data_IF_622299103178
#
_entry.id   IF_622299103178
#
_cell.length_a   1.000
_cell.length_b   1.000
_cell.length_c   1.000
_cell.angle_alpha   90.00
_cell.angle_beta   90.00
_cell.angle_gamma   90.00
#
_symmetry.space_group_name_H-M   'P 1'
#
loop_
_entity.id
_entity.type
_entity.pdbx_description
1 polymer ?
#
# COMPACT_ATOMS: atom_id res chain seq x y z
N UNK A 1 5.67 -19.72 -37.10
CA UNK A 1 5.14 -19.64 -35.41
C UNK A 1 6.21 -18.74 -34.87
N UNK A 2 7.22 -17.90 -35.48
CA UNK A 2 7.58 -16.58 -34.77
C UNK A 2 7.30 -15.95 -34.51
N UNK A 3 6.38 -15.09 -36.07
CA UNK A 3 5.42 -13.95 -35.90
C UNK A 3 4.34 -14.58 -34.59
N UNK A 4 3.91 -15.08 -34.18
CA UNK A 4 2.66 -15.99 -33.67
C UNK A 4 3.26 -15.83 -32.42
N UNK A 5 4.41 -16.25 -31.97
CA UNK A 5 5.13 -16.13 -31.10
C UNK A 5 5.16 -14.08 -30.12
N UNK A 6 5.66 -13.67 -31.05
CA UNK A 6 6.02 -12.55 -31.14
C UNK A 6 4.44 -11.99 -30.94
N UNK A 7 3.60 -12.06 -31.73
CA UNK A 7 2.06 -11.17 -31.85
C UNK A 7 1.56 -11.42 -29.77
N UNK A 8 1.95 -12.88 -29.75
CA UNK A 8 1.47 -12.83 -28.10
C UNK A 8 2.15 -12.19 -27.20
N UNK A 9 3.86 -12.17 -27.46
CA UNK A 9 4.82 -11.27 -26.61
C UNK A 9 4.20 -10.20 -26.29
N UNK A 10 4.00 -9.52 -27.34
CA UNK A 10 3.29 -7.95 -27.91
C UNK A 10 2.20 -7.56 -27.03
N UNK A 11 0.95 -9.02 -27.08
CA UNK A 11 -0.04 -8.83 -26.08
C UNK A 11 0.06 -8.49 -24.69
N UNK A 12 1.33 -10.07 -23.93
CA UNK A 12 1.56 -9.88 -22.92
C UNK A 12 1.92 -8.97 -22.07
N UNK A 13 2.83 -8.08 -22.96
CA UNK A 13 3.40 -6.90 -22.43
C UNK A 13 2.56 -5.70 -22.05
N UNK A 14 1.76 -5.73 -23.09
CA UNK A 14 0.63 -4.39 -23.07
C UNK A 14 -0.32 -4.94 -21.82
N UNK A 15 -0.19 -6.18 -21.62
CA UNK A 15 -1.45 -6.59 -20.60
C UNK A 15 -0.80 -6.18 -18.98
N UNK A 16 0.52 -6.38 -19.40
CA UNK A 16 1.34 -5.99 -18.15
C UNK A 16 1.91 -4.59 -18.11
N UNK A 17 1.60 -3.83 -18.92
CA UNK A 17 2.10 -2.36 -18.48
C UNK A 17 0.87 -1.90 -18.42
N UNK A 18 -0.46 -2.17 -18.72
CA UNK A 18 -1.51 -1.60 -18.44
C UNK A 18 -2.02 -2.07 -16.45
N UNK A 19 -1.74 -2.83 -16.26
CA UNK A 19 -1.98 -3.68 -14.96
C UNK A 19 -1.47 -2.80 -14.02
N UNK A 20 -0.35 -2.90 -14.27
CA UNK A 20 0.92 -2.42 -13.55
C UNK A 20 0.54 -0.32 -13.80
N UNK A 21 0.20 0.09 -14.46
CA UNK A 21 0.17 1.58 -14.59
C UNK A 21 -1.02 1.23 -13.78
N UNK A 22 -2.13 1.03 -13.68
CA UNK A 22 -3.79 0.82 -12.93
C UNK A 22 -3.43 0.29 -11.49
N UNK A 23 -2.24 -0.51 -10.93
CA UNK A 23 -2.03 -1.37 -9.81
C UNK A 23 -0.82 -0.06 -9.32
N UNK A 24 -0.06 1.17 -10.01
CA UNK A 24 0.56 2.06 -9.79
C UNK A 24 -0.17 3.50 -9.09
N UNK A 25 -0.95 3.43 -9.98
CA UNK A 25 -1.89 4.56 -9.96
C UNK A 25 -2.85 4.48 -8.73
N UNK A 26 -3.27 3.30 -8.14
CA UNK A 26 -4.34 3.14 -7.20
C UNK A 26 -3.56 2.88 -6.20
N UNK A 27 -2.06 2.67 -6.28
CA UNK A 27 -1.43 2.44 -5.19
C UNK A 27 -1.02 3.49 -4.25
N UNK A 28 -0.84 4.85 -5.16
CA UNK A 28 -0.39 6.19 -5.19
C UNK A 28 -1.32 6.49 -4.27
N UNK A 29 -2.85 6.73 -5.16
CA UNK A 29 -3.53 7.22 -4.29
C UNK A 29 -4.29 6.91 -3.16
N UNK A 30 -4.13 5.59 -2.94
CA UNK A 30 -4.47 5.16 -1.90
C UNK A 30 -3.68 5.58 -0.86
N UNK A 31 -2.31 5.45 -1.04
CA UNK A 31 -0.96 5.98 0.05
C UNK A 31 -1.15 7.13 0.49
N UNK A 32 -1.25 8.45 -0.41
CA UNK A 32 -2.06 9.48 -0.25
C UNK A 32 -2.89 9.72 0.64
N UNK A 33 -4.12 9.29 0.33
CA UNK A 33 -5.60 8.85 1.31
C UNK A 33 -5.10 8.54 2.55
N UNK A 34 -4.20 7.45 2.35
CA UNK A 34 -3.88 7.00 4.13
C UNK A 34 -2.79 8.03 4.76
N UNK A 35 -1.69 8.13 4.28
CA UNK A 35 -1.20 9.39 4.94
C UNK A 35 -1.78 10.61 5.11
N UNK A 36 -2.89 11.36 4.17
CA UNK A 36 -3.77 12.57 4.52
C UNK A 36 -4.79 12.06 5.97
N UNK A 37 -5.09 10.99 6.23
CA UNK A 37 -6.28 10.50 7.31
C UNK A 37 -5.57 10.21 8.34
N UNK A 38 -4.08 9.70 8.42
CA UNK A 38 -2.96 9.56 9.78
C UNK A 38 -3.97 10.55 10.98
N UNK A 39 -4.30 9.88 12.40
CA UNK A 39 -4.41 11.01 13.49
C UNK A 39 -3.22 10.28 14.36
N UNK A 40 -2.87 11.08 15.44
CA UNK A 40 -1.92 11.18 16.63
C UNK A 40 -1.93 9.74 17.23
N UNK A 41 -1.30 8.94 17.26
CA UNK A 41 -1.35 7.92 18.05
C UNK A 41 -1.91 8.07 19.59
N UNK A 42 -3.41 7.19 19.69
CA UNK A 42 -4.29 7.29 21.00
C UNK A 42 -3.51 6.74 22.32
N UNK A 43 -3.16 5.49 22.18
CA UNK A 43 -2.31 4.73 23.31
C UNK A 43 -1.13 5.77 23.57
N UNK A 44 -0.48 5.75 24.58
CA UNK A 44 0.53 6.09 24.85
C UNK A 44 1.59 5.11 24.49
N UNK A 45 1.63 3.64 24.49
CA UNK A 45 2.63 2.46 23.90
C UNK A 45 2.87 2.47 22.29
N UNK A 46 2.01 3.03 21.98
CA UNK A 46 2.43 3.78 20.27
C UNK A 46 3.21 3.88 20.59
N UNK A 47 3.55 5.46 20.44
CA UNK A 47 3.90 6.37 20.96
C UNK A 47 5.46 5.88 21.13
N UNK A 48 5.54 5.42 22.50
CA UNK A 48 6.64 4.82 22.86
C UNK A 48 7.74 3.27 21.74
N UNK A 49 6.58 2.84 20.99
CA UNK A 49 6.81 1.60 20.11
C UNK A 49 7.38 2.62 18.52
N UNK A 50 6.83 4.19 18.95
CA UNK A 50 8.17 5.14 17.48
C UNK A 50 6.63 5.08 16.30
N UNK A 51 5.10 4.30 16.39
CA UNK A 51 4.27 5.30 15.82
C UNK A 51 4.32 6.73 15.48
N UNK A 52 4.35 7.30 14.61
CA UNK A 52 4.02 8.49 13.93
C UNK A 52 2.58 8.76 13.91
N UNK A 53 1.68 8.05 13.28
CA UNK A 53 0.48 8.01 13.13
C UNK A 53 -0.52 6.98 12.57
N UNK A 54 -1.59 6.62 13.23
CA UNK A 54 -2.56 5.56 12.95
C UNK A 54 -3.86 5.95 12.63
N UNK A 55 -4.28 4.56 11.42
CA UNK A 55 -5.34 4.75 10.64
C UNK A 55 -6.24 3.85 11.24
N UNK A 56 -7.71 3.64 12.24
CA UNK A 56 -8.46 2.99 12.06
C UNK A 56 -9.81 2.73 10.71
N UNK A 57 -9.39 1.60 10.29
CA UNK A 57 -10.57 1.58 8.93
C UNK A 57 -11.10 0.44 9.02
N UNK A 58 -12.83 0.14 8.34
CA UNK A 58 -13.48 -1.13 8.71
C UNK A 58 -13.68 -1.36 7.18
N UNK A 59 -13.29 -2.99 6.97
CA UNK A 59 -13.34 -3.24 5.30
C UNK A 59 -14.23 -5.05 5.50
N UNK A 60 -15.81 -5.16 4.90
CA UNK A 60 -15.74 -7.05 4.88
C UNK A 60 -16.54 -7.34 6.34
N UNK A 61 -16.68 -6.32 7.19
CA UNK A 61 -16.97 -6.42 8.61
C UNK A 61 -16.09 -7.07 9.50
N UNK A 62 -14.55 -6.71 9.27
CA UNK A 62 -12.90 -6.37 10.04
C UNK A 62 -12.63 -5.20 10.31
N UNK A 63 -11.80 -5.08 11.32
CA UNK A 63 -10.97 -4.20 11.56
C UNK A 63 -9.73 -4.10 11.12
N UNK A 64 -9.21 -2.69 10.50
CA UNK A 64 -8.06 -2.78 9.72
C UNK A 64 -7.09 -1.68 11.26
N UNK A 65 -6.10 -2.15 11.64
CA UNK A 65 -5.45 -0.99 12.34
C UNK A 65 -3.81 -0.36 11.78
N UNK A 66 -3.87 0.34 10.64
CA UNK A 66 -2.44 0.77 9.95
C UNK A 66 -1.59 1.58 10.97
N UNK A 67 -0.44 1.35 11.19
CA UNK A 67 0.66 2.06 12.14
C UNK A 67 1.84 2.59 10.77
N UNK A 68 2.31 3.87 11.02
CA UNK A 68 2.86 4.36 9.73
C UNK A 68 3.94 5.10 10.94
N UNK A 69 5.05 4.35 10.50
CA UNK A 69 7.20 4.09 11.79
C UNK A 69 7.39 5.33 10.38
N UNK A 70 8.38 5.84 11.17
CA UNK A 70 9.59 7.08 10.28
C UNK A 70 11.08 6.37 9.94
N UNK A 71 11.19 5.73 11.55
CA UNK A 71 12.21 5.11 11.48
C UNK A 71 12.43 3.57 11.90
N UNK A 72 11.28 3.07 11.89
CA UNK A 72 11.14 1.79 11.99
C UNK A 72 10.41 1.38 13.11
N UNK A 73 9.59 0.48 13.77
CA UNK A 73 9.54 0.19 15.13
C UNK A 73 10.28 -0.31 16.05
N UNK A 74 10.27 0.53 17.17
CA UNK A 74 11.07 0.21 18.25
C UNK A 74 10.85 -1.40 19.05
N UNK A 75 12.00 -2.12 18.94
CA UNK A 75 12.03 -3.18 19.81
C UNK A 75 10.88 -4.33 18.95
N UNK A 76 10.72 -4.04 18.13
CA UNK A 76 10.47 -5.20 16.92
C UNK A 76 11.73 -5.66 15.91
N UNK A 77 11.37 -7.19 15.91
CA UNK A 77 12.41 -7.56 14.61
C UNK A 77 12.71 -7.10 13.40
#
# INVERSE_FOLDING_TARGET
>A
MEAYLLDWANLLVRWVHLIAGIAWIGASFYFVMLDNSLKPPKKPEDAQRGVFGELWAVHGGGFYHSQKYLTGPKGEP
#
